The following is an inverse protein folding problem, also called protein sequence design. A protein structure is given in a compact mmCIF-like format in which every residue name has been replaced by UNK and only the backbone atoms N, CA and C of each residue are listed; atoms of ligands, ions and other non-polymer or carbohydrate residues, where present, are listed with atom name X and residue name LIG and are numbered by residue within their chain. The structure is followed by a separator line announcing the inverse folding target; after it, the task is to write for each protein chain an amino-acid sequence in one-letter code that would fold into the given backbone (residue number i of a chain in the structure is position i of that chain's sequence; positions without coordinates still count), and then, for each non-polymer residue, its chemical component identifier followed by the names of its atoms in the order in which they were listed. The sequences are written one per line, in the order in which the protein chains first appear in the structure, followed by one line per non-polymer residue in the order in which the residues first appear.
data_IF_173472748720
#
_entry.id   IF_173472748720
#
_cell.length_a   1.000
_cell.length_b   1.000
_cell.length_c   1.000
_cell.angle_alpha   90.00
_cell.angle_beta   90.00
_cell.angle_gamma   90.00
#
_symmetry.space_group_name_H-M   'P 1'
#
loop_
_entity.id
_entity.type
_entity.pdbx_description
1 polymer ?
#
# COMPACT_ATOMS: atom_id res chain seq x y z
N UNK A 1 -23.84 -37.65 10.72
CA UNK A 1 -24.19 -36.29 10.70
C UNK A 1 -24.22 -34.95 11.39
N UNK A 2 -23.22 -34.65 10.27
CA UNK A 2 -22.37 -33.61 10.97
C UNK A 2 -22.72 -32.03 10.34
N UNK A 3 -23.05 -31.46 10.82
CA UNK A 3 -23.43 -29.93 10.44
C UNK A 3 -22.22 -29.45 10.31
N UNK A 4 -22.34 -28.60 9.19
CA UNK A 4 -21.07 -27.55 8.42
C UNK A 4 -21.27 -26.32 9.26
N UNK A 5 -20.28 -26.19 9.76
CA UNK A 5 -19.97 -24.77 11.05
C UNK A 5 -20.14 -23.27 9.92
N UNK A 6 -20.74 -22.47 10.58
CA UNK A 6 -21.82 -21.10 9.61
C UNK A 6 -20.30 -20.11 9.50
N UNK A 7 -18.78 -20.34 9.29
CA UNK A 7 -18.28 -19.45 9.50
C UNK A 7 -17.59 -19.12 8.47
N UNK A 8 -17.84 -19.49 6.91
CA UNK A 8 -17.61 -19.18 5.48
C UNK A 8 -19.00 -17.76 5.19
N UNK A 9 -19.98 -18.19 5.76
CA UNK A 9 -20.68 -17.01 5.50
C UNK A 9 -20.55 -15.46 5.91
N UNK A 10 -19.88 -16.21 7.16
CA UNK A 10 -19.83 -14.39 7.85
C UNK A 10 -18.28 -13.41 7.57
N UNK A 11 -17.60 -14.34 6.80
CA UNK A 11 -16.45 -13.59 6.14
C UNK A 11 -16.61 -13.28 4.46
N UNK A 12 -17.78 -13.28 3.89
CA UNK A 12 -18.31 -13.17 2.85
C UNK A 12 -19.20 -11.94 3.07
N UNK A 13 -19.67 -11.98 4.63
CA UNK A 13 -20.65 -10.59 4.41
C UNK A 13 -19.99 -9.65 4.89
N UNK A 14 -18.89 -9.80 5.51
CA UNK A 14 -17.38 -8.16 5.73
C UNK A 14 -16.87 -7.96 4.87
N UNK A 15 -16.93 -8.88 3.02
CA UNK A 15 -16.06 -7.87 2.36
C UNK A 15 -17.01 -7.52 1.25
N UNK A 16 -18.20 -7.79 1.17
CA UNK A 16 -19.48 -7.10 0.61
C UNK A 16 -19.97 -5.90 1.58
N UNK A 17 -19.44 -5.72 2.57
CA UNK A 17 -19.34 -4.48 3.33
C UNK A 17 -18.39 -3.28 3.14
N UNK A 18 -17.40 -3.73 3.34
CA UNK A 18 -16.56 -2.91 2.68
C UNK A 18 -16.44 -2.59 1.25
N UNK A 19 -16.34 -2.67 0.01
CA UNK A 19 -17.28 -2.47 -0.92
C UNK A 19 -18.11 -2.00 -1.19
N UNK A 20 -18.93 -1.71 -0.53
CA UNK A 20 -20.33 -1.10 -0.50
C UNK A 20 -19.96 0.44 0.10
N UNK A 21 -19.20 0.59 1.15
CA UNK A 21 -18.84 1.21 1.59
C UNK A 21 -17.89 2.59 0.95
N UNK A 22 -16.94 2.04 0.02
CA UNK A 22 -15.87 2.38 -0.51
C UNK A 22 -16.37 3.10 -1.77
N UNK A 23 -17.39 3.12 -2.17
CA UNK A 23 -17.83 3.32 -4.18
C UNK A 23 -19.49 4.93 -3.09
N UNK A 24 -19.61 4.66 -2.05
CA UNK A 24 -20.81 5.67 -1.59
C UNK A 24 -20.02 6.92 -1.35
N UNK A 25 -19.25 7.04 -1.63
CA UNK A 25 -18.44 8.55 -0.56
C UNK A 25 -17.94 9.37 -2.08
N UNK A 26 -18.66 8.85 -3.03
CA UNK A 26 -17.87 9.73 -4.26
C UNK A 26 -18.62 10.66 -5.08
N UNK A 27 -20.72 9.86 -5.01
CA UNK A 27 -21.12 10.41 -5.31
C UNK A 27 -22.07 10.87 -4.87
N UNK A 28 -22.06 11.47 -3.87
CA UNK A 28 -22.95 12.61 -2.99
C UNK A 28 -22.78 14.11 -2.97
N UNK A 29 -21.91 14.28 -3.87
CA UNK A 29 -21.24 16.02 -3.97
C UNK A 29 -21.98 16.98 -5.10
N UNK A 30 -22.62 16.33 -5.53
CA UNK A 30 -23.35 17.24 -6.68
C UNK A 30 -24.83 17.70 -6.95
N UNK A 31 -25.42 17.38 -6.56
CA UNK A 31 -27.31 17.81 -6.17
C UNK A 31 -27.97 18.59 -5.14
N UNK A 32 -27.10 19.76 -5.12
CA UNK A 32 -27.93 21.29 -4.61
C UNK A 32 -27.18 22.51 -5.15
N UNK A 33 -28.14 22.79 -6.49
CA UNK A 33 -28.20 24.09 -6.83
C UNK A 33 -29.13 23.66 -7.98
N UNK A 34 -30.65 24.60 -7.27
CA UNK A 34 -31.53 24.84 -8.18
C UNK A 34 -31.76 25.79 -7.10
N UNK A 35 -32.14 27.29 -7.90
CA UNK A 35 -32.95 28.40 -7.04
C UNK A 35 -34.47 28.66 -7.23
N UNK A 36 -35.26 27.90 -6.78
CA UNK A 36 -36.47 28.05 -6.99
C UNK A 36 -37.45 29.45 -6.86
N UNK A 37 -37.30 30.43 -8.14
CA UNK A 37 -37.81 31.31 -8.59
C UNK A 37 -39.32 31.01 -8.73
N UNK A 38 -40.19 31.43 -7.51
CA UNK A 38 -41.63 30.95 -7.93
C UNK A 38 -42.23 31.68 -6.55
N UNK A 39 -42.31 33.01 -7.15
CA UNK A 39 -43.09 34.15 -6.51
C UNK A 39 -44.46 33.83 -7.33
N UNK A 40 -45.74 34.19 -6.90
CA UNK A 40 -47.08 34.70 -6.89
C UNK A 40 -48.37 34.17 -6.84
N UNK A 41 -48.86 34.86 -6.30
CA UNK A 41 -50.39 34.65 -5.99
C UNK A 41 -50.77 33.82 -4.87
N UNK A 42 -51.12 34.28 -4.13
CA UNK A 42 -52.52 34.95 -3.93
C UNK A 42 -53.42 35.76 -2.31
N UNK A 43 -53.39 37.26 -2.23
CA UNK A 43 -54.09 37.74 -1.24
C UNK A 43 -55.14 38.81 -1.84
N UNK A 44 -56.31 38.13 -1.74
CA UNK A 44 -57.40 38.88 -2.50
C UNK A 44 -57.39 40.28 -1.36
N UNK A 45 -57.43 41.37 -2.50
CA UNK A 45 -58.45 42.68 -1.96
C UNK A 45 -59.47 42.50 -1.20
N UNK A 46 -59.36 42.59 0.39
CA UNK A 46 -60.72 43.16 1.26
C UNK A 46 -60.53 44.77 1.32
N UNK A 47 -61.44 45.41 0.27
CA UNK A 47 -61.57 46.74 0.00
C UNK A 47 -62.29 47.20 0.70
N UNK A 48 -62.33 47.11 2.32
CA UNK A 48 -63.35 47.85 2.95
C UNK A 48 -62.82 48.58 3.86
N UNK A 49 -63.17 50.20 3.75
CA UNK A 49 -62.62 51.58 4.48
C UNK A 49 -62.99 51.64 5.64
N UNK A 50 -62.56 51.18 6.15
CA UNK A 50 -61.92 51.59 7.94
C UNK A 50 -60.78 51.97 7.90
N UNK A 51 -60.76 53.56 8.74
CA UNK A 51 -59.82 54.32 8.89
C UNK A 51 -59.57 53.79 10.36
N UNK A 52 -58.49 53.07 10.72
CA UNK A 52 -58.14 52.68 12.00
C UNK A 52 -57.04 53.47 11.91
N UNK A 53 -57.33 54.20 13.33
CA UNK A 53 -56.38 55.37 13.89
C UNK A 53 -54.97 54.74 14.06
N UNK A 54 -53.95 54.75 13.82
CA UNK A 54 -53.18 53.73 14.35
C UNK A 54 -52.19 55.03 15.09
N UNK A 55 -51.95 54.45 16.64
CA UNK A 55 -51.46 55.62 17.36
C UNK A 55 -50.27 55.76 16.56
N UNK A 56 -49.80 56.88 16.67
CA UNK A 56 -48.37 57.11 16.64
C UNK A 56 -47.11 56.09 17.48
N UNK A 57 -46.22 55.90 16.73
CA UNK A 57 -45.59 54.58 17.56
C UNK A 57 -44.48 55.17 18.55
N UNK A 58 -44.42 55.15 19.76
CA UNK A 58 -43.72 55.60 20.89
C UNK A 58 -42.02 55.37 20.20
N UNK A 59 -41.15 56.09 20.53
CA UNK A 59 -39.86 56.18 20.24
C UNK A 59 -39.04 54.88 20.68
N UNK A 60 -38.77 53.38 20.13
CA UNK A 60 -38.10 52.64 20.47
C UNK A 60 -37.30 52.76 20.89
N UNK A 61 -36.70 52.70 22.51
CA UNK A 61 -35.26 52.70 22.72
C UNK A 61 -34.42 51.82 21.57
N UNK A 62 -32.71 52.46 20.94
CA UNK A 62 -32.20 51.66 19.98
C UNK A 62 -31.78 50.51 20.82
N UNK A 63 -32.11 49.23 19.92
CA UNK A 63 -31.57 48.34 20.68
C UNK A 63 -30.35 48.13 20.50
N UNK A 64 -29.35 48.00 21.96
CA UNK A 64 -27.87 47.88 21.57
C UNK A 64 -27.08 46.92 20.56
N UNK A 65 -26.51 47.78 19.67
CA UNK A 65 -25.91 46.70 18.86
C UNK A 65 -24.11 46.91 19.26
N UNK A 66 -23.55 45.67 19.26
CA UNK A 66 -22.62 45.21 19.52
C UNK A 66 -21.14 46.42 19.14
N UNK A 67 -20.80 47.14 19.42
CA UNK A 67 -19.26 48.05 18.72
C UNK A 67 -18.52 47.19 18.04
N UNK A 68 -18.61 45.95 17.71
CA UNK A 68 -17.70 45.52 16.86
C UNK A 68 -18.61 44.02 16.68
N UNK A 69 -18.52 43.79 15.50
CA UNK A 69 -19.26 42.73 14.50
C UNK A 69 -18.45 41.81 15.02
N UNK A 70 -18.74 40.24 15.41
CA UNK A 70 -17.65 39.16 15.25
C UNK A 70 -17.58 38.76 13.55
N UNK A 71 -16.00 38.23 13.79
CA UNK A 71 -16.00 37.77 12.18
C UNK A 71 -16.90 36.59 11.97
N UNK A 72 -17.48 36.76 10.91
CA UNK A 72 -18.47 35.74 10.07
C UNK A 72 -17.36 34.45 10.40
N UNK A 73 -17.32 33.31 11.23
CA UNK A 73 -16.80 31.99 11.29
C UNK A 73 -18.47 30.82 10.33
N UNK A 74 -17.56 30.10 10.35
CA UNK A 74 -18.32 28.64 10.03
C UNK A 74 -18.54 28.07 11.08
N UNK A 75 -19.99 27.87 11.42
CA UNK A 75 -20.13 27.38 12.15
C UNK A 75 -20.94 25.66 11.62
N UNK A 76 -19.80 24.72 12.72
CA UNK A 76 -19.91 23.88 12.36
C UNK A 76 -21.08 23.15 12.65
N UNK A 77 -22.07 23.01 11.83
CA UNK A 77 -23.35 22.13 12.07
C UNK A 77 -23.59 20.95 12.21
N UNK A 78 -22.75 20.20 11.63
CA UNK A 78 -22.33 19.18 11.38
C UNK A 78 -21.70 18.30 12.43
N UNK A 79 -21.95 16.94 13.35
CA UNK A 79 -20.79 16.14 14.58
C UNK A 79 -21.70 14.92 14.01
N UNK A 80 -20.10 14.01 14.20
CA UNK A 80 -20.07 13.18 14.44
C UNK A 80 -20.05 12.42 15.61
N UNK A 81 -19.86 12.94 16.72
CA UNK A 81 -19.74 12.41 17.96
C UNK A 81 -20.60 11.95 18.76
N UNK A 82 -21.69 11.42 18.30
CA UNK A 82 -22.96 10.65 19.04
C UNK A 82 -22.54 9.34 17.97
N UNK A 83 -22.44 9.09 16.83
CA UNK A 83 -22.03 7.89 16.16
C UNK A 83 -20.64 7.74 16.67
N UNK A 84 -19.68 8.32 16.53
CA UNK A 84 -18.27 7.38 17.53
C UNK A 84 -18.32 7.52 18.41
N UNK A 85 -19.49 7.36 19.36
CA UNK A 85 -19.59 6.95 21.00
C UNK A 85 -20.68 5.67 21.02
N UNK A 86 -20.98 5.50 19.49
CA UNK A 86 -21.05 4.09 19.57
C UNK A 86 -20.96 2.65 19.83
N UNK A 87 -21.35 2.10 20.97
CA UNK A 87 -20.18 1.01 21.40
C UNK A 87 -20.44 -0.20 20.66
N UNK A 88 -21.12 -0.20 19.84
CA UNK A 88 -20.52 -1.54 18.83
C UNK A 88 -19.58 -0.85 17.80
N UNK A 89 -18.92 0.35 17.78
CA UNK A 89 -17.36 0.54 17.49
C UNK A 89 -16.09 -0.07 18.18
N UNK A 90 -16.51 -0.30 19.71
CA UNK A 90 -15.57 -0.92 20.78
C UNK A 90 -14.16 0.17 21.03
N UNK A 91 -13.13 -0.13 21.24
CA UNK A 91 -12.57 0.66 21.18
C UNK A 91 -11.93 2.07 20.19
N UNK A 92 -12.94 2.56 19.65
CA UNK A 92 -12.50 3.22 18.56
C UNK A 92 -11.68 4.85 18.52
N UNK A 93 -10.78 4.96 18.12
CA UNK A 93 -9.68 6.15 18.57
C UNK A 93 -10.11 6.54 16.82
N UNK A 94 -9.97 8.36 16.51
CA UNK A 94 -10.35 8.66 15.33
C UNK A 94 -9.23 10.54 15.13
N UNK A 95 -8.91 10.93 14.75
CA UNK A 95 -8.16 12.29 14.26
C UNK A 95 -8.77 12.84 12.74
N UNK A 96 -9.52 13.52 12.64
CA UNK A 96 -9.48 14.63 11.44
C UNK A 96 -9.37 16.30 11.96
N UNK A 97 -8.57 16.00 10.45
CA UNK A 97 -7.72 17.25 10.43
C UNK A 97 -7.74 18.04 9.00
N UNK A 98 -7.94 18.80 9.45
CA UNK A 98 -7.61 19.63 7.91
C UNK A 98 -5.99 19.97 7.47
N UNK A 99 -6.23 19.29 6.17
CA UNK A 99 -4.78 18.99 5.91
C UNK A 99 -4.25 20.22 5.21
N UNK A 100 -4.97 21.59 5.03
CA UNK A 100 -3.89 22.92 5.05
C UNK A 100 -3.69 23.78 5.70
N UNK A 101 -4.68 23.35 6.78
CA UNK A 101 -4.70 24.28 8.35
C UNK A 101 -3.78 23.66 9.00
N UNK A 102 -3.94 22.60 9.67
CA UNK A 102 -3.99 21.64 10.61
C UNK A 102 -4.60 21.80 11.55
N UNK A 103 -5.98 22.33 11.19
CA UNK A 103 -6.94 22.89 12.35
C UNK A 103 -7.83 21.23 12.66
N UNK A 104 -7.46 20.69 13.97
CA UNK A 104 -8.31 19.78 14.84
C UNK A 104 -9.96 19.71 14.38
N UNK A 105 -10.56 18.86 13.34
CA UNK A 105 -12.17 19.07 12.97
C UNK A 105 -12.59 17.81 14.22
N UNK A 106 -12.29 16.63 14.28
CA UNK A 106 -12.51 16.27 15.56
C UNK A 106 -11.42 14.93 16.48
N UNK A 107 -11.73 15.14 17.43
CA UNK A 107 -10.78 14.09 18.04
C UNK A 107 -11.46 13.18 19.35
N UNK A 108 -10.75 12.18 19.16
CA UNK A 108 -11.48 10.75 20.15
C UNK A 108 -10.29 10.09 20.12
N UNK A 109 -9.32 10.53 20.96
CA UNK A 109 -8.16 9.74 21.90
C UNK A 109 -6.93 9.61 20.84
N UNK A 110 -6.95 10.55 19.76
CA UNK A 110 -5.52 10.43 19.04
C UNK A 110 -4.54 10.55 19.34
N UNK A 111 -4.24 10.78 20.54
CA UNK A 111 -2.95 10.24 21.35
C UNK A 111 -2.72 9.18 21.66
N UNK A 112 -3.56 7.99 21.42
CA UNK A 112 -3.64 7.08 21.79
C UNK A 112 -2.76 5.85 21.38
N UNK A 113 -2.22 5.44 21.39
CA UNK A 113 -0.94 4.32 20.80
C UNK A 113 -1.80 3.14 20.19
N UNK A 114 -2.16 2.50 19.02
CA UNK A 114 -2.93 1.84 18.26
C UNK A 114 -1.84 0.68 17.41
N UNK A 115 -2.09 -0.49 17.09
CA UNK A 115 -1.77 -1.09 15.84
C UNK A 115 -2.22 -0.38 14.49
N UNK A 116 -1.33 0.02 13.92
CA UNK A 116 -1.67 0.46 12.61
C UNK A 116 -2.05 0.04 11.98
N UNK A 117 -1.60 -1.48 11.75
CA UNK A 117 -2.03 -2.71 10.26
C UNK A 117 -1.52 -2.10 8.92
N UNK A 118 -2.11 -2.34 8.31
CA UNK A 118 -1.16 -1.85 7.21
C UNK A 118 -1.45 -0.20 7.03
N UNK A 119 -1.79 0.99 7.82
CA UNK A 119 -1.77 2.03 7.72
C UNK A 119 -0.44 2.23 8.08
N UNK A 120 0.49 1.87 8.46
CA UNK A 120 1.86 1.57 8.85
C UNK A 120 2.82 2.48 7.42
N UNK A 121 2.14 1.20 5.87
CA UNK A 121 2.43 1.08 4.30
C UNK A 121 3.05 2.77 4.77
N UNK A 122 2.21 4.04 4.87
CA UNK A 122 2.07 5.25 4.52
C UNK A 122 3.32 5.83 5.21
N UNK A 123 3.70 5.67 6.44
CA UNK A 123 5.26 5.79 6.61
C UNK A 123 6.24 5.81 5.96
N UNK A 124 6.11 3.89 5.86
CA UNK A 124 7.21 3.18 5.43
C UNK A 124 7.33 3.80 3.81
N UNK A 125 6.39 3.88 2.84
CA UNK A 125 6.70 4.42 1.48
C UNK A 125 7.20 6.17 1.61
N UNK A 126 6.41 6.91 2.76
CA UNK A 126 6.91 7.87 2.67
C UNK A 126 8.37 8.24 2.90
N UNK A 127 9.00 7.56 4.12
CA UNK A 127 10.40 7.09 4.88
C UNK A 127 10.83 6.79 3.16
N UNK A 128 10.98 5.71 2.41
CA UNK A 128 11.01 5.25 1.37
C UNK A 128 11.56 6.21 -0.14
N UNK A 129 10.39 6.97 -0.26
CA UNK A 129 10.92 8.06 -1.07
C UNK A 129 12.02 9.19 -0.45
N UNK A 130 11.79 9.61 0.53
CA UNK A 130 12.61 10.60 0.88
C UNK A 130 14.05 10.18 0.72
N UNK A 131 14.23 8.59 1.41
CA UNK A 131 15.70 8.42 1.46
C UNK A 131 16.43 8.06 0.53
N UNK A 132 15.62 6.70 -0.66
CA UNK A 132 15.64 5.89 -1.92
C UNK A 132 15.51 7.32 -3.36
N UNK A 133 14.52 7.79 -3.04
CA UNK A 133 13.78 8.83 -4.00
C UNK A 133 13.21 7.79 -5.30
N UNK A 134 12.32 8.54 -5.68
CA UNK A 134 11.20 8.05 -6.35
C UNK A 134 11.82 7.42 -8.06
N UNK A 135 12.91 7.13 -8.03
CA UNK A 135 13.46 6.42 -8.79
C UNK A 135 14.97 5.47 -8.65
N UNK A 136 14.57 5.30 -7.48
CA UNK A 136 15.40 4.28 -6.92
C UNK A 136 14.73 2.65 -7.64
N UNK A 137 15.87 1.90 -8.11
CA UNK A 137 15.55 0.25 -8.75
C UNK A 137 16.13 -0.36 -7.44
N UNK A 138 15.57 -1.48 -7.15
CA UNK A 138 16.37 -2.64 -6.85
C UNK A 138 16.75 -3.40 -7.60
N UNK A 139 17.98 -4.16 -7.74
CA UNK A 139 18.84 -4.39 -8.45
C UNK A 139 19.28 -6.01 -8.14
N UNK A 140 19.21 -7.19 -8.97
CA UNK A 140 20.02 -8.29 -8.87
C UNK A 140 21.26 -8.21 -10.02
N UNK A 141 22.51 -8.49 -9.25
CA UNK A 141 23.66 -8.82 -10.49
C UNK A 141 23.85 -9.76 -10.56
N UNK A 142 24.71 -9.85 -11.48
CA UNK A 142 25.65 -11.55 -11.31
C UNK A 142 27.65 -11.18 -11.68
N UNK A 143 28.27 -11.53 -10.67
CA UNK A 143 29.27 -10.94 -10.82
C UNK A 143 30.34 -12.55 -10.95
N UNK A 144 31.20 -12.02 -11.37
CA UNK A 144 32.85 -13.13 -11.25
C UNK A 144 33.06 -13.79 -9.40
N UNK A 145 32.72 -14.76 -9.77
CA UNK A 145 33.38 -15.65 -8.31
C UNK A 145 35.05 -15.49 -7.70
N UNK A 146 35.45 -15.55 -6.72
CA UNK A 146 36.76 -16.15 -6.06
C UNK A 146 37.23 -17.12 -6.87
N UNK A 147 37.10 -18.55 -7.29
CA UNK A 147 37.47 -19.14 -7.90
C UNK A 147 37.37 -19.61 -9.94
N UNK A 148 37.92 -20.00 -10.33
CA UNK A 148 37.61 -20.59 -11.90
C UNK A 148 36.38 -20.86 -11.73
N UNK A 149 35.40 -20.48 -12.94
CA UNK A 149 33.76 -21.32 -13.26
C UNK A 149 33.09 -21.42 -12.37
N UNK A 150 33.27 -20.05 -11.35
CA UNK A 150 32.12 -19.64 -10.43
C UNK A 150 31.92 -18.00 -10.53
N UNK A 151 30.53 -18.31 -10.34
CA UNK A 151 29.75 -16.73 -10.42
C UNK A 151 28.96 -16.38 -9.48
N UNK A 152 28.50 -15.64 -9.25
CA UNK A 152 27.88 -14.77 -7.61
C UNK A 152 26.32 -14.53 -7.83
N UNK A 153 25.40 -14.52 -7.67
CA UNK A 153 24.07 -14.03 -8.01
C UNK A 153 23.75 -13.05 -6.56
N UNK A 154 24.09 -12.11 -7.00
CA UNK A 154 23.68 -11.24 -5.43
C UNK A 154 22.39 -10.46 -5.45
N UNK A 155 21.55 -10.39 -4.56
CA UNK A 155 20.41 -9.78 -4.35
C UNK A 155 20.41 -8.71 -3.66
N UNK A 156 19.90 -7.13 -4.56
CA UNK A 156 20.07 -5.90 -3.75
C UNK A 156 18.48 -5.72 -3.79
N UNK A 157 18.08 -6.09 -3.24
CA UNK A 157 16.34 -6.21 -2.50
C UNK A 157 15.62 -6.11 -3.90
N UNK A 158 15.46 -6.44 -4.76
CA UNK A 158 14.55 -6.92 -5.77
C UNK A 158 13.61 -7.89 -5.83
N UNK A 159 12.21 -7.72 -5.33
CA UNK A 159 11.16 -8.68 -4.79
C UNK A 159 10.24 -9.07 -6.62
N UNK A 160 10.65 -8.41 -7.29
CA UNK A 160 9.37 -8.65 -8.40
C UNK A 160 10.01 -9.83 -9.20
N UNK A 161 11.75 -9.66 -9.77
CA UNK A 161 12.73 -10.53 -10.72
C UNK A 161 11.66 -12.23 -10.86
N UNK A 162 11.22 -12.17 -12.02
CA UNK A 162 10.29 -13.20 -12.44
C UNK A 162 11.28 -14.30 -12.59
N UNK A 163 10.65 -15.69 -12.06
CA UNK A 163 11.59 -16.92 -12.87
C UNK A 163 10.37 -17.59 -13.88
N UNK A 164 9.17 -16.76 -14.65
CA UNK A 164 8.44 -17.16 -15.42
C UNK A 164 9.74 -16.80 -17.06
N UNK A 165 9.18 -17.68 -17.77
CA UNK A 165 9.91 -17.43 -18.78
C UNK A 165 9.80 -15.86 -19.70
N UNK A 166 10.71 -15.56 -20.30
CA UNK A 166 11.08 -14.22 -20.64
C UNK A 166 9.58 -13.75 -21.48
N UNK A 167 8.79 -12.77 -21.46
CA UNK A 167 7.52 -12.73 -22.27
C UNK A 167 6.48 -12.99 -21.60
N UNK A 168 5.96 -13.87 -20.12
CA UNK A 168 5.27 -13.94 -19.45
C UNK A 168 5.52 -13.60 -17.91
N UNK A 169 4.28 -12.92 -17.97
CA UNK A 169 4.06 -11.70 -16.70
C UNK A 169 3.81 -12.14 -15.63
N UNK A 170 4.53 -11.91 -14.68
CA UNK A 170 4.01 -12.40 -13.21
C UNK A 170 3.20 -11.32 -12.88
N UNK A 171 2.50 -11.49 -11.11
CA UNK A 171 1.86 -10.31 -10.47
C UNK A 171 2.54 -9.45 -10.74
N UNK A 172 3.87 -9.05 -10.63
CA UNK A 172 4.63 -7.85 -11.27
C UNK A 172 4.24 -7.62 -12.59
N UNK A 173 3.84 -6.32 -13.14
CA UNK A 173 3.84 -5.76 -14.68
C UNK A 173 5.51 -5.37 -14.86
N UNK A 174 6.01 -6.09 -15.99
CA UNK A 174 7.17 -5.59 -16.67
C UNK A 174 8.47 -5.85 -15.58
N UNK A 175 8.53 -6.98 -14.48
CA UNK A 175 9.67 -7.26 -13.83
C UNK A 175 10.59 -8.15 -14.80
N UNK A 176 11.71 -7.74 -14.52
CA UNK A 176 12.88 -8.37 -15.27
C UNK A 176 12.82 -9.83 -15.01
N UNK A 177 13.63 -11.02 -15.97
CA UNK A 177 13.50 -12.30 -15.85
C UNK A 177 14.75 -12.87 -15.78
N UNK A 178 14.22 -14.07 -15.00
CA UNK A 178 15.75 -14.53 -14.50
C UNK A 178 16.39 -15.49 -15.51
N UNK A 179 15.71 -15.86 -16.96
CA UNK A 179 16.02 -16.58 -17.98
C UNK A 179 17.19 -15.51 -18.71
N UNK A 180 16.57 -14.18 -18.80
CA UNK A 180 17.48 -13.20 -19.84
C UNK A 180 18.71 -12.73 -18.63
N UNK A 181 18.58 -12.42 -17.38
CA UNK A 181 19.85 -12.56 -16.65
C UNK A 181 20.62 -13.38 -16.72
N UNK A 182 20.28 -14.73 -16.78
CA UNK A 182 21.31 -15.69 -16.93
C UNK A 182 21.97 -15.65 -18.41
N UNK A 183 21.04 -15.37 -19.36
CA UNK A 183 21.54 -15.81 -21.49
C UNK A 183 22.45 -14.35 -21.04
N UNK A 184 22.42 -13.10 -20.35
CA UNK A 184 23.41 -11.92 -20.03
C UNK A 184 24.72 -12.26 -19.43
N UNK A 185 24.07 -13.11 -18.50
CA UNK A 185 25.72 -13.57 -17.31
C UNK A 185 26.65 -14.86 -18.55
N UNK A 186 26.12 -15.74 -19.43
CA UNK A 186 26.86 -16.69 -20.33
C UNK A 186 27.12 -15.88 -21.33
N UNK A 187 26.84 -14.74 -21.88
CA UNK A 187 27.04 -14.47 -22.86
C UNK A 187 28.42 -13.20 -22.53
N UNK A 188 28.44 -12.94 -21.77
CA UNK A 188 29.34 -11.94 -20.75
C UNK A 188 30.69 -12.63 -20.57
N UNK A 189 30.01 -13.87 -19.99
CA UNK A 189 31.12 -15.22 -19.34
C UNK A 189 32.38 -15.48 -20.79
N UNK A 190 31.55 -15.78 -21.81
CA UNK A 190 31.94 -16.40 -23.01
C UNK A 190 32.49 -15.59 -23.59
N UNK A 191 32.79 -14.00 -23.76
CA UNK A 191 32.73 -13.55 -24.74
C UNK A 191 34.48 -13.22 -24.07
N UNK A 192 35.19 -13.69 -22.80
CA UNK A 192 36.77 -14.10 -22.73
C UNK A 192 36.65 -15.91 -23.28
N UNK A 193 37.29 -15.93 -23.70
CA UNK A 193 37.66 -17.14 -24.03
C UNK A 193 38.34 -18.16 -23.44
N UNK A 194 39.19 -17.85 -22.21
CA UNK A 194 39.98 -17.85 -21.01
C UNK A 194 39.20 -18.40 -19.97
N UNK A 195 37.86 -18.37 -19.57
CA UNK A 195 37.16 -18.63 -18.86
C UNK A 195 36.42 -19.89 -19.37
N UNK A 196 36.52 -20.77 -18.13
CA UNK A 196 36.89 -21.92 -17.78
C UNK A 196 34.79 -22.20 -17.59
N UNK A 197 34.13 -23.48 -17.82
CA UNK A 197 32.73 -23.79 -17.76
C UNK A 197 32.10 -23.57 -16.59
N UNK A 198 30.83 -22.46 -16.35
CA UNK A 198 30.31 -22.37 -15.21
C UNK A 198 30.35 -23.73 -14.41
N UNK A 199 30.61 -24.02 -13.20
CA UNK A 199 30.49 -25.42 -12.40
C UNK A 199 29.84 -24.98 -10.61
N UNK A 200 30.13 -23.47 -10.74
CA UNK A 200 29.63 -23.23 -9.03
C UNK A 200 28.61 -21.80 -8.83
N UNK A 201 28.03 -21.63 -8.74
CA UNK A 201 26.80 -20.81 -8.10
C UNK A 201 26.95 -20.21 -6.39
N UNK A 202 27.58 -19.03 -6.13
CA UNK A 202 27.25 -18.88 -5.09
C UNK A 202 26.34 -17.80 -4.85
N UNK A 203 25.36 -18.02 -4.00
CA UNK A 203 23.90 -17.00 -3.55
C UNK A 203 24.54 -16.14 -2.57
N UNK A 204 25.08 -14.91 -2.86
CA UNK A 204 24.83 -13.66 -1.91
C UNK A 204 23.68 -13.02 -1.30
N UNK A 205 23.17 -13.32 0.17
CA UNK A 205 21.68 -12.29 -0.03
C UNK A 205 21.92 -11.17 1.26
N UNK A 206 23.66 -11.06 1.58
CA UNK A 206 24.08 -10.04 2.38
C UNK A 206 23.68 -8.91 2.51
N UNK A 207 22.54 -8.56 1.54
CA UNK A 207 22.44 -6.70 1.38
C UNK A 207 21.79 -6.31 2.50
N UNK A 208 20.72 -7.58 2.95
CA UNK A 208 19.95 -7.17 4.29
C UNK A 208 20.91 -8.05 5.25
N UNK A 209 20.65 -6.73 6.43
CA UNK A 209 21.17 -7.53 7.57
C UNK A 209 19.58 -8.00 8.74
N UNK A 210 20.12 -9.15 9.93
CA UNK A 210 18.93 -9.49 10.30
C UNK A 210 18.39 -10.44 10.21
N UNK A 211 16.70 -10.90 11.15
CA UNK A 211 16.30 -12.53 10.19
C UNK A 211 15.31 -11.70 9.15
N UNK A 212 15.34 -12.71 8.76
CA UNK A 212 14.29 -12.13 7.84
C UNK A 212 12.72 -12.62 7.93
N UNK A 213 12.43 -13.15 9.03
CA UNK A 213 11.02 -13.54 9.38
C UNK A 213 10.88 -12.74 10.97
N UNK A 214 9.72 -12.28 11.59
CA UNK A 214 9.94 -11.69 12.91
C UNK A 214 9.11 -12.66 13.66
N UNK A 215 10.07 -13.02 15.07
CA UNK A 215 9.26 -14.10 15.60
C UNK A 215 7.54 -14.17 16.19
N UNK A 216 7.26 -12.83 16.20
CA UNK A 216 6.00 -12.55 16.48
C UNK A 216 4.97 -13.01 15.86
N UNK A 217 5.22 -12.84 14.44
CA UNK A 217 4.06 -12.81 13.47
C UNK A 217 3.83 -14.51 13.15
N UNK A 218 2.73 -14.54 12.61
CA UNK A 218 1.88 -15.48 12.44
C UNK A 218 2.66 -16.59 11.33
N UNK A 219 2.98 -17.27 11.51
CA UNK A 219 3.25 -18.13 9.92
C UNK A 219 2.08 -18.85 8.89
N UNK A 220 0.77 -18.24 9.62
CA UNK A 220 -0.77 -18.30 8.43
C UNK A 220 -0.13 -17.57 7.38
N UNK A 221 0.49 -15.74 7.82
CA UNK A 221 0.78 -14.95 6.96
C UNK A 221 1.80 -15.60 5.76
N UNK A 222 2.68 -16.51 6.17
CA UNK A 222 3.12 -16.97 4.81
C UNK A 222 2.72 -17.88 4.01
N UNK A 223 2.23 -19.07 4.97
CA UNK A 223 1.61 -19.95 4.06
C UNK A 223 0.45 -19.92 3.87
N UNK A 224 -0.50 -18.48 3.56
CA UNK A 224 -1.60 -18.18 2.85
C UNK A 224 -1.46 -16.84 2.06
N UNK A 225 0.20 -16.38 2.09
CA UNK A 225 0.41 -15.84 0.53
C UNK A 225 0.66 -14.72 0.80
N UNK A 226 -0.02 -14.24 2.10
CA UNK A 226 0.37 -12.22 2.30
C UNK A 226 1.70 -12.05 2.29
N UNK A 227 2.68 -12.52 3.03
CA UNK A 227 4.34 -12.26 2.62
C UNK A 227 4.84 -13.39 2.77
N UNK A 228 6.22 -13.08 2.32
CA UNK A 228 7.44 -13.96 2.52
C UNK A 228 8.48 -13.59 3.50
N UNK A 229 9.23 -14.58 3.91
CA UNK A 229 10.86 -14.43 4.84
C UNK A 229 11.23 -13.50 3.80
N UNK A 230 11.63 -12.26 4.47
CA UNK A 230 12.43 -11.00 3.80
C UNK A 230 13.54 -11.27 3.62
N UNK A 231 14.09 -11.44 2.04
CA UNK A 231 15.46 -11.52 1.93
C UNK A 231 15.98 -10.59 0.64
N UNK A 232 17.42 -10.54 0.60
CA UNK A 232 17.49 -9.55 -0.38
C UNK A 232 17.72 -10.28 -1.93
N UNK A 233 17.14 -12.16 -1.84
CA UNK A 233 17.70 -12.37 -3.00
C UNK A 233 16.38 -13.31 -3.37
N UNK A 234 15.14 -12.93 -3.75
CA UNK A 234 13.93 -13.77 -3.95
C UNK A 234 13.99 -13.37 -5.11
N UNK A 235 12.75 -14.21 -5.55
CA UNK A 235 12.12 -14.39 -7.10
C UNK A 235 10.28 -14.65 -6.77
N UNK A 236 9.65 -13.83 -7.64
CA UNK A 236 8.16 -13.57 -7.80
C UNK A 236 7.37 -13.21 -6.29
N UNK A 237 8.71 -12.45 -5.29
CA UNK A 237 8.15 -11.97 -4.00
C UNK A 237 8.20 -13.19 -3.27
N UNK A 238 8.71 -14.44 -3.89
CA UNK A 238 8.76 -15.65 -3.39
C UNK A 238 7.35 -16.94 -3.12
N UNK A 239 6.63 -16.34 -4.39
CA UNK A 239 5.22 -17.29 -4.46
C UNK A 239 5.45 -18.33 -5.36
N UNK A 240 4.48 -19.46 -5.00
CA UNK A 240 4.52 -20.63 -5.68
C UNK A 240 3.86 -21.01 -6.26
N UNK A 241 2.90 -19.86 -6.61
CA UNK A 241 2.58 -19.64 -8.34
C UNK A 241 2.90 -17.94 -8.59
N UNK A 242 3.63 -17.31 -9.64
CA UNK A 242 4.25 -16.54 -9.85
C UNK A 242 3.28 -15.14 -10.67
N UNK A 243 2.27 -16.23 -10.85
CA UNK A 243 0.85 -15.56 -11.87
C UNK A 243 -0.53 -14.84 -10.50
N UNK A 244 -0.60 -15.57 -9.48
CA UNK A 244 -1.24 -15.61 -8.09
C UNK A 244 -1.24 -14.40 -7.56
N UNK A 245 -2.16 -13.81 -7.30
CA UNK A 245 -1.72 -12.69 -5.91
C UNK A 245 -1.63 -12.52 -4.47
N UNK A 246 -2.51 -13.88 -4.54
CA UNK A 246 -2.43 -14.93 -2.94
C UNK A 246 -2.02 -16.37 -3.93
N UNK A 247 -0.69 -16.49 -2.89
CA UNK A 247 0.04 -18.12 -3.40
C UNK A 247 0.81 -17.91 -2.24
N UNK A 248 0.98 -19.27 -1.77
CA UNK A 248 1.87 -19.58 -0.32
C UNK A 248 3.02 -19.59 -0.82
N UNK A 249 4.39 -18.73 0.39
CA UNK A 249 5.23 -18.42 0.16
C UNK A 249 6.50 -19.79 0.56
N UNK A 250 7.38 -19.72 0.22
CA UNK A 250 8.07 -21.12 0.54
C UNK A 250 8.75 -20.87 1.93
N UNK A 251 9.71 -21.47 2.24
CA UNK A 251 10.47 -21.20 3.81
C UNK A 251 12.04 -20.97 3.63
N UNK A 252 12.28 -20.61 2.21
CA UNK A 252 13.68 -20.86 1.61
C UNK A 252 13.77 -19.77 0.31
N UNK A 253 13.49 -18.50 0.52
CA UNK A 253 13.12 -17.34 -0.70
C UNK A 253 14.70 -17.76 -1.65
N UNK A 254 15.71 -17.32 -1.02
CA UNK A 254 17.35 -17.81 -1.53
C UNK A 254 17.02 -18.85 -1.99
N UNK A 255 17.46 -19.82 -1.80
CA UNK A 255 17.22 -21.15 -2.64
C UNK A 255 16.30 -21.13 -3.64
N UNK A 256 15.48 -20.76 -3.73
CA UNK A 256 14.13 -20.38 -4.72
C UNK A 256 14.56 -19.73 -5.99
N UNK A 257 15.46 -18.59 -5.47
CA UNK A 257 16.14 -17.94 -6.76
C UNK A 257 16.89 -18.21 -7.25
N UNK A 258 17.92 -19.05 -6.30
CA UNK A 258 19.28 -19.87 -6.78
C UNK A 258 18.86 -21.16 -7.82
N UNK A 259 17.95 -21.72 -7.55
CA UNK A 259 17.29 -23.31 -8.43
C UNK A 259 17.30 -22.63 -9.92
N UNK A 260 16.31 -21.34 -9.24
CA UNK A 260 15.75 -20.91 -10.97
C UNK A 260 17.04 -20.26 -11.74
N UNK A 261 18.06 -19.57 -11.22
CA UNK A 261 19.02 -19.14 -12.15
C UNK A 261 20.00 -20.25 -12.06
N UNK A 262 20.23 -21.12 -11.47
CA UNK A 262 21.00 -22.23 -11.98
C UNK A 262 20.22 -23.16 -12.98
N UNK A 263 18.95 -23.42 -12.73
CA UNK A 263 18.34 -24.16 -14.09
C UNK A 263 18.50 -23.17 -15.32
N UNK A 264 18.91 -21.89 -15.45
CA UNK A 264 18.80 -20.85 -16.42
C UNK A 264 20.07 -20.89 -16.70
N UNK A 265 20.83 -20.98 -16.21
CA UNK A 265 22.58 -21.13 -16.62
C UNK A 265 22.51 -22.74 -17.10
N UNK A 266 21.35 -23.64 -17.59
CA UNK A 266 21.72 -24.82 -18.25
C UNK A 266 21.64 -26.20 -17.14
N UNK A 267 21.94 -26.07 -15.85
CA UNK A 267 21.61 -26.99 -15.04
C UNK A 267 23.24 -27.29 -14.42
N UNK A 268 23.14 -28.56 -13.72
CA UNK A 268 24.88 -28.87 -13.19
C UNK A 268 25.58 -28.45 -12.33
N UNK A 269 25.73 -26.93 -11.88
CA UNK A 269 26.71 -26.43 -11.05
C UNK A 269 26.07 -26.57 -9.54
N UNK A 270 26.54 -26.52 -9.41
CA UNK A 270 26.97 -26.74 -7.67
C UNK A 270 26.17 -25.49 -6.70
N UNK A 271 25.31 -25.03 -5.86
CA UNK A 271 25.10 -23.95 -5.44
C UNK A 271 25.46 -23.61 -4.38
N UNK A 272 25.65 -22.62 -3.25
CA UNK A 272 26.53 -22.44 -2.55
C UNK A 272 26.13 -21.24 -1.69
N UNK A 273 25.90 -20.02 -0.37
CA UNK A 273 25.70 -19.55 0.33
C UNK A 273 27.13 -19.06 0.55
N UNK A 274 27.09 -17.34 0.14
CA UNK A 274 28.17 -16.85 0.28
C UNK A 274 28.34 -15.27 0.04
N UNK A 275 29.13 -14.68 -0.26
CA UNK A 275 29.51 -12.92 -0.13
C UNK A 275 30.35 -13.29 -1.82
N UNK A 276 29.52 -12.01 -2.44
CA UNK A 276 30.76 -11.58 -3.31
C UNK A 276 31.95 -10.72 -3.79
N UNK A 277 33.31 -11.38 -3.95
CA UNK A 277 34.12 -10.91 -4.17
C UNK A 277 34.14 -9.23 -3.90
N UNK A 278 34.98 -8.53 -3.26
CA UNK A 278 35.23 -7.33 -3.08
C UNK A 278 35.88 -6.72 -4.77
N UNK A 279 35.31 -5.96 -5.62
CA UNK A 279 35.81 -5.57 -6.77
C UNK A 279 35.91 -6.80 -7.58
N UNK A 280 34.70 -7.86 -7.71
CA UNK A 280 34.52 -8.61 -8.74
C UNK A 280 34.13 -7.81 -9.89
N UNK A 281 33.80 -8.34 -11.47
CA UNK A 281 33.41 -8.18 -12.59
C UNK A 281 32.31 -8.23 -12.52
N UNK A 282 31.72 -7.34 -12.51
CA UNK A 282 29.55 -7.34 -13.10
C UNK A 282 29.61 -8.18 -14.24
N UNK A 283 28.73 -9.43 -14.43
CA UNK A 283 28.40 -9.83 -16.15
C UNK A 283 27.01 -9.76 -16.23
N UNK A 284 26.35 -9.31 -15.65
CA UNK A 284 24.78 -8.78 -15.74
C UNK A 284 24.48 -8.04 -14.80
N UNK A 285 22.68 -7.51 -15.09
CA UNK A 285 21.80 -7.08 -14.15
C UNK A 285 21.02 -7.02 -14.38
N UNK A 286 19.45 -7.30 -13.24
CA UNK A 286 18.23 -7.12 -13.66
C UNK A 286 17.60 -5.84 -12.16
#
# INVERSE_FOLDING_TARGET
MEEPKPRKRLAAVLVAVALLLGAGAVLIGASTRAPDAAATASIAAANTGASVNVPAAEPVSERPVPATASDARNLRTCSVSALAADPRLAEFQAQVVNASTGEVLFDRGGDTSSRTASVLKVLTSAAALEVLGPDYRATTTVVTGSTPGSVVLVGGGDLTLTRLPTGTESVYPGAAHVDELARQTLAAWQANPENPPITSLVLDASFFGGPGWEPSWDELERNAGSMPDVTALQVDGDRDDPSRQSSSRSADPVGRAGAAFAAALGGGVSVSVGTAPAGAEQLAAA
#
